data_IF_164048489895
#
_entry.id   IF_164048489895
#
_cell.length_a   1.000
_cell.length_b   1.000
_cell.length_c   1.000
_cell.angle_alpha   90.00
_cell.angle_beta   90.00
_cell.angle_gamma   90.00
#
_symmetry.space_group_name_H-M   'P 1'
#
loop_
_entity.id
_entity.type
_entity.pdbx_description
1 polymer ?
#
# COMPACT_ATOMS: atom_id res chain seq x y z
N UNK A 1 -43.32 -20.89 30.22
CA UNK A 1 -42.81 -19.56 29.57
C UNK A 1 -42.69 -20.56 28.61
N UNK A 2 -42.76 -20.03 27.26
CA UNK A 2 -42.12 -20.22 25.92
C UNK A 2 -41.60 -19.02 25.61
N UNK A 3 -40.07 -19.61 24.50
CA UNK A 3 -39.25 -18.80 23.51
C UNK A 3 -39.16 -19.00 22.88
N UNK A 4 -39.41 -17.69 21.89
CA UNK A 4 -39.40 -17.72 20.61
C UNK A 4 -38.12 -16.69 20.36
N UNK A 5 -37.55 -17.09 19.00
CA UNK A 5 -35.82 -16.64 18.55
C UNK A 5 -36.36 -15.79 17.16
N UNK A 6 -36.37 -14.85 16.78
CA UNK A 6 -36.93 -13.86 15.38
C UNK A 6 -35.32 -13.02 15.14
N UNK A 7 -34.90 -14.03 13.92
CA UNK A 7 -33.73 -13.72 13.59
C UNK A 7 -33.54 -11.87 13.22
N UNK A 8 -32.67 -11.09 13.29
CA UNK A 8 -32.10 -9.84 12.64
C UNK A 8 -31.85 -9.70 11.09
N UNK A 9 -31.16 -8.89 11.12
CA UNK A 9 -30.97 -8.53 9.64
C UNK A 9 -29.56 -8.96 8.98
N UNK A 10 -28.13 -9.18 10.27
CA UNK A 10 -27.21 -9.70 10.07
C UNK A 10 -27.19 -11.22 11.02
N UNK A 11 -25.96 -11.74 10.63
CA UNK A 11 -25.30 -12.56 11.68
C UNK A 11 -24.62 -11.90 13.32
N UNK A 12 -25.18 -12.13 14.27
CA UNK A 12 -25.11 -11.83 15.60
C UNK A 12 -27.02 -11.11 16.35
N UNK A 13 -27.46 -10.29 15.55
CA UNK A 13 -28.68 -9.90 15.43
C UNK A 13 -29.87 -10.77 15.68
N UNK A 14 -30.50 -10.74 16.65
CA UNK A 14 -31.55 -11.01 16.88
C UNK A 14 -32.57 -10.88 18.12
N UNK A 15 -33.73 -11.18 18.02
CA UNK A 15 -34.79 -10.44 19.20
C UNK A 15 -35.09 -12.03 19.87
N UNK A 16 -35.31 -12.35 21.38
CA UNK A 16 -35.79 -13.27 22.33
C UNK A 16 -37.20 -12.97 22.76
N UNK A 17 -38.39 -13.36 22.42
CA UNK A 17 -39.65 -12.91 22.96
C UNK A 17 -39.61 -14.05 24.05
N UNK A 18 -39.80 -13.69 25.49
CA UNK A 18 -40.16 -14.64 26.64
C UNK A 18 -41.44 -14.65 27.05
N UNK A 19 -42.72 -15.20 26.67
CA UNK A 19 -43.81 -15.18 27.39
C UNK A 19 -44.24 -16.18 28.44
N UNK A 20 -44.09 -15.09 29.77
CA UNK A 20 -44.65 -16.00 30.85
C UNK A 20 -46.04 -15.24 31.16
N UNK A 21 -46.90 -17.05 31.83
CA UNK A 21 -48.15 -16.99 31.86
C UNK A 21 -48.07 -17.51 33.34
N UNK A 22 -48.96 -17.10 33.58
CA UNK A 22 -49.57 -16.92 34.95
C UNK A 22 -51.19 -17.78 34.95
N UNK A 23 -51.23 -19.26 35.71
CA UNK A 23 -52.83 -19.87 35.09
C UNK A 23 -53.02 -20.20 37.29
N UNK A 24 -54.08 -19.97 37.27
CA UNK A 24 -54.99 -20.03 38.97
C UNK A 24 -55.53 -21.08 38.82
N UNK A 25 -55.82 -21.78 39.80
CA UNK A 25 -56.85 -23.06 40.12
C UNK A 25 -57.67 -23.30 39.28
N UNK A 26 -58.44 -22.38 38.73
CA UNK A 26 -59.78 -22.33 38.02
C UNK A 26 -58.80 -22.10 36.38
N UNK A 27 -58.35 -22.29 36.01
CA UNK A 27 -57.90 -22.61 34.85
C UNK A 27 -57.49 -21.01 33.84
N UNK A 28 -57.68 -19.69 34.84
CA UNK A 28 -57.63 -17.92 34.23
C UNK A 28 -56.37 -18.13 33.79
N UNK A 29 -56.05 -17.62 33.25
CA UNK A 29 -54.15 -17.58 32.95
C UNK A 29 -54.48 -15.98 32.13
N UNK A 30 -53.13 -15.24 32.83
CA UNK A 30 -52.68 -14.20 32.03
C UNK A 30 -51.15 -14.40 31.40
N UNK A 31 -51.18 -13.46 30.83
CA UNK A 31 -49.87 -13.76 29.93
C UNK A 31 -48.85 -12.33 30.05
N UNK A 32 -47.37 -12.31 29.85
CA UNK A 32 -46.61 -10.94 29.69
C UNK A 32 -45.71 -11.48 28.54
N UNK A 33 -45.24 -10.76 27.88
CA UNK A 33 -43.93 -11.22 26.99
C UNK A 33 -43.01 -9.72 27.19
N UNK A 34 -41.52 -10.75 27.70
CA UNK A 34 -40.43 -9.89 27.31
C UNK A 34 -39.37 -10.23 26.51
N UNK A 35 -39.31 -8.73 25.58
CA UNK A 35 -38.47 -8.56 24.48
C UNK A 35 -37.15 -8.66 24.93
N UNK A 36 -35.89 -9.30 24.29
CA UNK A 36 -34.78 -9.12 24.21
C UNK A 36 -34.54 -9.26 23.41
N UNK A 37 -33.66 -7.81 23.20
CA UNK A 37 -33.28 -7.64 21.67
C UNK A 37 -31.72 -8.02 21.71
N UNK A 38 -30.48 -8.98 20.86
CA UNK A 38 -29.47 -8.98 20.91
C UNK A 38 -28.85 -8.17 19.24
N UNK A 39 -27.57 -7.46 19.88
CA UNK A 39 -26.95 -6.80 18.28
C UNK A 39 -25.62 -6.63 18.68
N UNK A 40 -25.10 -6.88 17.55
CA UNK A 40 -23.64 -6.03 16.94
C UNK A 40 -23.59 -4.71 16.75
N UNK A 41 -22.34 -4.51 17.83
CA UNK A 41 -22.15 -3.25 17.89
C UNK A 41 -20.64 -3.02 17.58
N UNK A 42 -19.88 -4.33 17.67
CA UNK A 42 -18.66 -3.96 17.61
C UNK A 42 -18.05 -4.42 16.67
N UNK A 43 -16.67 -3.59 15.92
CA UNK A 43 -16.28 -3.73 14.71
C UNK A 43 -14.96 -4.17 15.07
N UNK A 44 -14.70 -5.13 13.80
CA UNK A 44 -13.63 -5.95 13.50
C UNK A 44 -12.45 -5.75 14.07
N UNK A 45 -11.60 -6.39 14.80
CA UNK A 45 -10.26 -6.03 14.99
C UNK A 45 -9.07 -6.87 14.20
N UNK A 46 -8.37 -6.06 13.69
CA UNK A 46 -7.06 -6.34 12.85
C UNK A 46 -6.34 -7.16 13.67
N UNK A 47 -5.95 -8.62 13.09
CA UNK A 47 -4.85 -9.72 13.60
C UNK A 47 -3.53 -9.53 13.12
N UNK A 48 -3.97 -8.94 12.10
CA UNK A 48 -2.37 -8.46 11.54
C UNK A 48 -2.73 -7.56 10.40
N UNK A 49 -1.63 -6.55 9.97
CA UNK A 49 -1.66 -5.27 9.23
C UNK A 49 -0.02 -5.67 8.58
N UNK A 50 0.51 -5.73 7.27
CA UNK A 50 1.75 -5.70 6.57
C UNK A 50 2.47 -3.84 6.99
N UNK A 51 3.47 -4.82 7.44
CA UNK A 51 4.33 -3.82 8.08
C UNK A 51 5.03 -2.47 6.86
N UNK A 52 4.90 -1.45 7.26
CA UNK A 52 5.37 -0.32 6.68
C UNK A 52 6.80 -0.71 5.69
N UNK A 53 7.54 -0.35 4.98
CA UNK A 53 8.64 -0.59 4.16
C UNK A 53 8.76 0.68 3.10
N UNK A 54 10.51 0.52 3.09
CA UNK A 54 11.13 1.37 1.77
C UNK A 54 11.52 -0.02 0.77
N UNK A 55 11.61 0.86 -0.34
CA UNK A 55 12.06 -0.59 -1.08
C UNK A 55 13.30 0.68 -2.66
N UNK A 56 14.09 -0.16 -3.13
CA UNK A 56 14.07 0.37 -4.41
C UNK A 56 13.06 0.72 -5.43
N UNK A 57 13.11 1.35 -6.00
CA UNK A 57 12.19 1.59 -7.30
C UNK A 57 12.46 0.39 -8.49
N UNK A 58 13.32 -0.34 -8.16
CA UNK A 58 13.53 -1.29 -9.37
C UNK A 58 13.21 -2.78 -8.25
N UNK A 59 12.86 -2.89 -7.31
CA UNK A 59 12.38 -3.96 -6.13
C UNK A 59 11.34 -4.51 -6.66
N UNK A 60 11.01 -6.13 -6.37
CA UNK A 60 9.60 -6.36 -6.16
C UNK A 60 9.27 -5.62 -4.61
N UNK A 61 7.79 -5.46 -5.67
CA UNK A 61 6.85 -4.70 -4.49
C UNK A 61 5.49 -5.68 -4.33
N UNK A 62 6.27 -7.00 -3.37
CA UNK A 62 4.91 -7.78 -3.09
C UNK A 62 4.26 -6.87 -1.81
N UNK A 63 2.54 -7.23 -2.25
CA UNK A 63 1.49 -6.66 -1.49
C UNK A 63 0.77 -7.87 -0.93
N UNK A 64 1.25 -7.62 0.39
CA UNK A 64 0.48 -8.67 1.65
C UNK A 64 -0.76 -8.25 1.83
N UNK A 65 -1.43 -9.31 2.05
CA UNK A 65 -3.23 -8.73 2.63
C UNK A 65 -3.17 -8.91 4.49
N UNK A 66 -4.18 -8.44 4.71
CA UNK A 66 -4.83 -7.90 5.96
C UNK A 66 -5.07 -9.22 6.52
N UNK A 67 -5.12 -9.36 7.93
CA UNK A 67 -6.08 -10.09 8.33
C UNK A 67 -7.28 -9.43 9.81
N UNK A 68 -8.35 -9.72 9.54
CA UNK A 68 -8.98 -9.15 11.01
C UNK A 68 -9.95 -10.60 11.38
N UNK A 69 -10.60 -10.21 12.58
CA UNK A 69 -11.57 -11.11 13.35
C UNK A 69 -12.40 -10.23 13.86
N UNK A 70 -13.76 -11.05 14.30
CA UNK A 70 -14.81 -10.30 14.89
C UNK A 70 -15.14 -11.31 15.71
N UNK A 71 -16.59 -10.91 16.59
CA UNK A 71 -16.69 -11.34 17.92
C UNK A 71 -17.95 -12.33 17.24
N UNK A 72 -18.30 -11.58 16.24
CA UNK A 72 -19.94 -12.01 15.61
C UNK A 72 -20.01 -12.30 13.78
N UNK A 73 -20.06 -13.40 13.97
CA UNK A 73 -19.92 -13.53 12.42
C UNK A 73 -18.50 -13.75 11.15
N UNK A 74 -18.49 -13.09 10.12
CA UNK A 74 -17.22 -13.43 9.39
C UNK A 74 -17.24 -11.31 9.00
N UNK A 75 -15.52 -11.52 8.53
CA UNK A 75 -15.27 -10.35 8.24
C UNK A 75 -15.12 -10.12 6.86
N UNK A 76 -15.09 -9.01 6.13
CA UNK A 76 -14.82 -8.78 4.62
C UNK A 76 -13.84 -8.09 4.78
N UNK A 77 -12.29 -7.79 4.23
CA UNK A 77 -11.71 -7.11 4.37
C UNK A 77 -11.33 -6.51 2.66
N UNK A 78 -11.36 -4.67 2.45
CA UNK A 78 -11.18 -4.53 1.17
C UNK A 78 -9.72 -3.16 1.29
N UNK A 79 -9.56 -3.01 0.30
CA UNK A 79 -8.34 -2.17 0.61
C UNK A 79 -8.18 -0.82 -0.43
N UNK A 80 -7.93 -0.07 -0.11
CA UNK A 80 -8.05 1.35 -1.37
C UNK A 80 -6.30 1.61 -0.99
N UNK A 81 -5.99 2.01 -2.26
CA UNK A 81 -4.53 2.60 -2.51
C UNK A 81 -3.98 3.85 -2.85
N UNK A 82 -3.82 4.99 -2.29
CA UNK A 82 -3.13 6.16 -2.88
C UNK A 82 -1.86 6.46 -3.02
N UNK A 83 -1.44 7.42 -4.24
CA UNK A 83 -0.02 7.09 -4.39
C UNK A 83 0.51 8.67 -4.75
N UNK A 84 1.17 9.14 -3.73
CA UNK A 84 2.27 10.27 -3.82
C UNK A 84 3.54 10.39 -4.55
N UNK A 85 3.76 11.12 -5.45
CA UNK A 85 5.18 11.16 -6.41
C UNK A 85 5.60 11.94 -5.48
N UNK A 86 7.23 11.73 -5.81
CA UNK A 86 8.15 12.18 -4.78
C UNK A 86 9.04 12.84 -5.60
N UNK A 87 10.39 13.72 -4.97
CA UNK A 87 11.05 14.40 -6.06
C UNK A 87 11.35 14.26 -7.03
N UNK A 88 12.02 13.00 -7.46
CA UNK A 88 12.88 12.76 -8.67
C UNK A 88 11.78 11.36 -8.84
N UNK A 89 12.30 10.86 -10.66
CA UNK A 89 11.37 9.94 -10.92
C UNK A 89 11.66 8.56 -10.13
N UNK A 90 11.09 7.71 -10.21
CA UNK A 90 11.33 6.55 -9.38
C UNK A 90 10.49 6.31 -8.00
N UNK A 91 11.05 7.67 -7.62
CA UNK A 91 9.86 7.87 -6.15
C UNK A 91 8.85 8.24 -6.34
N UNK A 92 8.30 7.27 -4.54
CA UNK A 92 6.58 7.56 -4.69
C UNK A 92 6.57 7.06 -3.13
N UNK A 93 5.42 7.51 -2.60
CA UNK A 93 4.91 6.64 -1.49
C UNK A 93 3.74 6.18 -1.90
N UNK A 94 3.30 5.06 -1.60
CA UNK A 94 1.86 4.26 -1.52
C UNK A 94 1.65 4.18 -0.17
N UNK A 95 0.48 4.61 -0.09
CA UNK A 95 -1.10 4.47 1.21
C UNK A 95 -2.12 3.43 1.03
N UNK A 96 -1.56 2.03 1.34
CA UNK A 96 -2.70 1.52 1.41
C UNK A 96 -3.78 1.50 2.97
N UNK A 97 -4.87 1.73 2.55
CA UNK A 97 -5.93 1.82 3.97
C UNK A 97 -6.98 0.09 3.59
N UNK A 98 -6.72 -0.35 4.53
CA UNK A 98 -7.56 -1.66 4.84
C UNK A 98 -8.57 -1.27 5.63
N UNK A 99 -9.97 -1.77 5.44
CA UNK A 99 -11.44 -1.61 5.95
C UNK A 99 -11.74 -2.91 5.76
N UNK A 100 -11.75 -3.51 7.16
CA UNK A 100 -12.54 -4.54 7.65
C UNK A 100 -13.62 -4.27 8.38
N UNK A 101 -14.71 -5.08 7.37
CA UNK A 101 -16.84 -4.94 7.83
C UNK A 101 -16.80 -6.29 8.22
N UNK A 102 -17.71 -6.05 9.34
CA UNK A 102 -18.51 -7.53 9.64
C UNK A 102 -19.78 -7.70 8.75
N UNK A 103 -20.63 -8.53 9.29
CA UNK A 103 -21.49 -8.62 8.51
C UNK A 103 -23.02 -7.93 8.72
N UNK A 104 -22.53 -7.23 10.24
CA UNK A 104 -23.73 -6.04 10.62
C UNK A 104 -23.31 -4.61 10.33
N UNK A 105 -22.05 -4.23 9.51
CA UNK A 105 -21.34 -2.80 8.85
C UNK A 105 -20.70 -2.32 9.83
N UNK A 106 -20.49 -2.92 10.71
CA UNK A 106 -19.42 -2.17 11.89
C UNK A 106 -18.08 -2.23 10.89
N UNK A 107 -17.60 -1.44 11.25
CA UNK A 107 -16.34 -1.04 10.71
C UNK A 107 -15.02 -0.74 11.17
N UNK A 108 -13.80 -1.09 11.03
CA UNK A 108 -12.37 -0.51 11.59
C UNK A 108 -11.51 -0.25 10.27
N UNK A 109 -10.75 0.39 10.52
CA UNK A 109 -9.63 0.85 9.00
C UNK A 109 -8.13 0.68 9.59
N UNK A 110 -6.81 0.22 9.46
CA UNK A 110 -5.90 0.35 9.47
C UNK A 110 -4.90 0.66 7.82
N UNK A 111 -3.60 1.42 8.24
CA UNK A 111 -2.58 1.69 7.02
C UNK A 111 -1.41 0.95 6.73
N UNK A 112 -1.36 0.86 6.08
CA UNK A 112 0.01 0.45 5.76
C UNK A 112 0.81 1.43 4.64
N UNK A 113 1.99 2.14 5.12
CA UNK A 113 2.42 3.38 4.17
C UNK A 113 3.88 2.16 3.20
N UNK A 114 4.52 2.39 2.05
CA UNK A 114 5.08 1.85 0.91
C UNK A 114 6.28 2.94 0.78
N UNK A 115 7.47 3.11 1.40
CA UNK A 115 7.72 4.49 0.49
C UNK A 115 9.00 3.84 -0.66
N UNK A 116 8.86 4.32 -1.84
CA UNK A 116 10.01 3.89 -3.11
C UNK A 116 10.58 5.32 -2.98
N UNK A 117 12.52 4.32 -3.14
CA UNK A 117 13.38 5.37 -3.04
C UNK A 117 14.23 5.66 -4.38
N UNK A 118 15.11 5.59 -5.09
CA UNK A 118 15.99 5.48 -5.77
C UNK A 118 17.47 5.86 -4.80
N UNK A 119 18.38 4.83 -4.53
CA UNK A 119 19.91 5.82 -3.92
C UNK A 119 20.70 4.86 -4.74
N UNK A 120 20.29 4.29 -5.77
CA UNK A 120 21.26 3.66 -7.15
C UNK A 120 21.77 4.79 -8.08
N UNK A 121 23.23 4.99 -8.12
CA UNK A 121 23.46 6.15 -9.51
C UNK A 121 23.61 5.26 -10.56
N UNK A 122 23.87 6.06 -12.16
CA UNK A 122 24.02 5.90 -12.79
C UNK A 122 24.66 5.02 -13.14
N UNK A 123 24.58 4.12 -13.94
CA UNK A 123 26.03 3.45 -14.49
C UNK A 123 26.34 3.98 -15.91
N UNK A 124 27.89 4.01 -16.50
CA UNK A 124 27.71 3.96 -17.75
C UNK A 124 28.05 3.15 -18.52
N UNK A 125 27.06 2.67 -19.74
CA UNK A 125 26.80 1.71 -20.53
C UNK A 125 28.04 1.65 -21.89
N UNK A 126 28.78 2.73 -22.28
CA UNK A 126 29.57 3.31 -22.69
C UNK A 126 30.31 4.22 -22.64
N UNK A 127 31.87 4.50 -23.01
CA UNK A 127 32.94 6.01 -23.26
C UNK A 127 33.46 5.89 -24.02
N UNK A 128 33.54 6.78 -24.81
CA UNK A 128 34.19 6.92 -25.87
C UNK A 128 35.87 6.32 -25.45
N UNK A 129 36.46 5.62 -26.37
CA UNK A 129 38.07 4.96 -26.26
C UNK A 129 39.27 6.06 -26.39
N UNK A 130 40.34 6.04 -25.36
CA UNK A 130 41.36 7.25 -25.63
C UNK A 130 41.66 6.70 -26.82
N UNK A 131 42.22 8.19 -27.46
CA UNK A 131 42.57 8.19 -28.83
C UNK A 131 43.75 9.32 -29.01
N UNK A 132 45.04 9.35 -30.02
CA UNK A 132 45.74 10.14 -30.27
C UNK A 132 45.84 10.33 -31.89
N UNK A 133 45.72 12.05 -32.35
CA UNK A 133 45.48 12.01 -33.50
C UNK A 133 46.57 13.52 -33.84
N UNK A 134 46.81 13.55 -35.29
CA UNK A 134 47.56 14.80 -35.83
C UNK A 134 46.90 16.15 -35.62
N UNK A 135 47.62 17.06 -34.98
CA UNK A 135 46.65 18.27 -35.20
C UNK A 135 46.22 19.00 -36.25
N UNK A 136 46.30 18.08 -37.24
CA UNK A 136 45.79 18.35 -38.86
C UNK A 136 44.50 17.60 -38.92
N UNK A 137 44.01 16.26 -37.95
CA UNK A 137 42.85 15.67 -38.03
C UNK A 137 41.96 16.25 -37.43
N UNK A 138 40.95 15.74 -37.70
CA UNK A 138 39.07 16.00 -37.40
C UNK A 138 39.25 15.26 -35.90
N UNK A 139 38.43 15.85 -34.57
CA UNK A 139 38.75 15.36 -33.60
C UNK A 139 37.32 14.87 -33.44
N UNK A 140 36.54 14.25 -33.95
CA UNK A 140 35.20 13.86 -33.30
C UNK A 140 35.04 13.72 -31.86
N UNK A 141 34.25 14.00 -31.09
CA UNK A 141 33.72 13.63 -29.85
C UNK A 141 32.68 13.09 -29.98
N UNK A 142 32.75 11.54 -29.91
CA UNK A 142 31.62 10.41 -29.35
C UNK A 142 30.43 10.23 -28.21
N UNK A 143 30.20 10.52 -28.26
CA UNK A 143 28.24 10.70 -27.17
C UNK A 143 29.01 9.17 -26.66
N UNK A 144 28.88 9.45 -25.28
CA UNK A 144 28.73 8.54 -24.13
C UNK A 144 27.19 8.12 -23.84
N UNK A 145 26.91 6.93 -23.05
CA UNK A 145 25.64 6.23 -22.63
C UNK A 145 25.92 5.95 -21.30
N UNK A 146 24.66 6.27 -20.53
CA UNK A 146 24.54 5.64 -19.31
C UNK A 146 22.80 5.38 -18.80
N UNK A 147 22.90 4.10 -18.10
CA UNK A 147 21.42 3.87 -17.80
C UNK A 147 21.34 3.70 -16.57
N UNK A 148 20.36 3.88 -15.71
CA UNK A 148 19.97 4.02 -14.28
C UNK A 148 18.76 3.00 -14.14
N UNK A 149 18.76 2.41 -12.78
CA UNK A 149 17.38 1.33 -12.79
C UNK A 149 16.38 1.76 -12.49
N UNK A 150 15.98 3.22 -12.12
CA UNK A 150 14.88 3.84 -11.98
C UNK A 150 14.22 5.30 -12.66
N UNK A 151 15.12 5.30 -13.78
CA UNK A 151 14.90 6.50 -14.96
C UNK A 151 15.31 6.76 -16.20
N UNK A 152 15.74 8.34 -16.36
CA UNK A 152 16.10 8.48 -17.17
C UNK A 152 17.24 9.16 -16.61
N UNK A 153 18.56 9.15 -17.36
CA UNK A 153 19.67 9.83 -17.23
C UNK A 153 20.29 11.04 -18.14
N UNK A 154 20.94 11.80 -17.26
CA UNK A 154 21.05 13.15 -18.19
C UNK A 154 22.50 13.16 -18.01
N UNK A 155 23.64 13.31 -19.26
CA UNK A 155 25.01 13.05 -19.15
C UNK A 155 25.27 14.17 -20.10
N UNK A 156 26.34 15.02 -18.48
CA UNK A 156 27.27 16.11 -19.10
C UNK A 156 28.64 16.21 -19.39
N UNK A 157 29.10 16.49 -20.37
CA UNK A 157 30.23 16.59 -21.12
C UNK A 157 31.35 17.86 -20.08
N UNK A 158 32.23 17.91 -19.64
CA UNK A 158 33.25 18.95 -19.55
C UNK A 158 34.67 18.86 -20.39
N UNK A 159 34.96 19.64 -21.19
CA UNK A 159 35.99 19.57 -21.89
C UNK A 159 37.16 20.66 -20.96
N UNK A 160 38.46 19.84 -21.02
CA UNK A 160 39.50 20.36 -20.08
C UNK A 160 41.19 20.57 -21.41
N UNK A 161 41.51 21.55 -21.80
CA UNK A 161 42.61 21.94 -22.43
C UNK A 161 44.15 22.20 -21.88
N UNK A 162 44.68 21.36 -21.81
CA UNK A 162 46.17 21.36 -21.74
C UNK A 162 46.46 21.94 -23.03
N UNK A 163 47.34 23.02 -23.16
CA UNK A 163 48.34 23.26 -24.34
C UNK A 163 49.85 22.94 -24.02
N UNK A 164 50.19 21.79 -24.67
CA UNK A 164 51.75 21.66 -24.66
C UNK A 164 51.95 22.56 -25.37
N UNK A 165 53.45 22.41 -24.93
CA UNK A 165 55.05 22.87 -25.52
C UNK A 165 54.70 22.65 -27.27
N UNK A 166 54.25 22.76 -28.17
CA UNK A 166 54.54 22.46 -29.17
C UNK A 166 55.58 23.90 -29.86
N UNK A 167 56.68 23.74 -30.18
CA UNK A 167 57.68 24.81 -31.01
C UNK A 167 56.61 25.28 -31.86
N UNK A 168 56.12 26.23 -31.99
CA UNK A 168 55.28 27.07 -33.56
C UNK A 168 55.94 27.04 -34.22
N UNK A 169 56.18 26.48 -35.33
CA UNK A 169 56.64 27.52 -36.59
C UNK A 169 56.19 28.70 -37.02
N UNK A 170 56.60 29.58 -36.67
CA UNK A 170 57.21 30.86 -37.03
C UNK A 170 56.91 30.95 -38.82
N UNK A 171 56.02 31.56 -39.11
CA UNK A 171 55.89 32.00 -40.87
C UNK A 171 55.08 33.15 -40.70
#
# INVERSE_FOLDING_TARGET
>A
ISRDTIAGDCIGNFTILRTFTATDHCDNASSVVQTITIQDTTSPEFTDVPADYTAECSDDHPFDVASAEDNCGTVEITYAADTLAGSCIGEYIITRTFTATDDCGNASTAEQVITIIDTTSPEFTSIPADYTAECSDDHPFDASSASDNCGTVDITEATDTNIGDCPGTDH
#
